data_IF_819109433322
#
_entry.id   IF_819109433322
#
_cell.length_a   1.000
_cell.length_b   1.000
_cell.length_c   1.000
_cell.angle_alpha   90.00
_cell.angle_beta   90.00
_cell.angle_gamma   90.00
#
_symmetry.space_group_name_H-M   'P 1'
#
loop_
_entity.id
_entity.type
_entity.pdbx_description
1 polymer ?
#
# COMPACT_ATOMS: atom_id res chain seq x y z
N UNK A 1 21.94 62.45 -18.38
CA UNK A 1 22.69 63.39 -17.57
C UNK A 1 22.67 61.45 -16.29
N UNK A 2 23.73 60.92 -15.63
CA UNK A 2 23.34 60.01 -14.77
C UNK A 2 23.49 60.63 -13.27
N UNK A 3 22.67 60.32 -12.51
CA UNK A 3 22.70 59.99 -11.38
C UNK A 3 22.97 59.13 -10.50
N UNK A 4 24.77 58.86 -10.23
CA UNK A 4 25.11 57.83 -9.89
C UNK A 4 24.85 57.90 -8.31
N UNK A 5 24.17 57.04 -8.04
CA UNK A 5 23.33 57.25 -5.98
C UNK A 5 24.83 56.65 -6.07
N UNK A 6 25.42 57.17 -5.15
CA UNK A 6 26.62 56.75 -4.25
C UNK A 6 25.57 56.10 -2.97
N UNK A 7 26.29 54.91 -2.91
CA UNK A 7 26.07 53.80 -1.76
C UNK A 7 26.93 53.88 -0.77
N UNK A 8 27.68 54.90 -0.72
CA UNK A 8 28.63 54.87 0.35
C UNK A 8 28.42 56.64 1.45
N UNK A 9 27.36 56.93 1.37
CA UNK A 9 27.00 57.71 2.04
C UNK A 9 26.39 56.56 3.58
N UNK A 10 27.59 56.73 4.63
CA UNK A 10 27.35 56.55 5.90
C UNK A 10 26.31 56.87 6.55
N UNK A 11 25.20 56.32 6.72
CA UNK A 11 23.85 56.89 7.42
C UNK A 11 24.39 57.65 8.85
N UNK A 12 24.18 58.67 8.88
CA UNK A 12 24.87 59.68 9.53
C UNK A 12 23.75 60.34 10.51
N UNK A 13 23.37 58.80 11.98
CA UNK A 13 22.08 58.82 12.64
C UNK A 13 22.77 59.80 14.00
N UNK A 14 22.42 61.25 13.02
CA UNK A 14 23.07 62.37 13.86
C UNK A 14 20.89 62.85 15.02
N UNK A 15 21.32 63.29 16.01
CA UNK A 15 19.89 63.83 17.09
C UNK A 15 19.07 64.36 15.77
N UNK A 16 19.95 65.03 15.00
CA UNK A 16 18.55 66.35 14.26
C UNK A 16 18.07 65.32 13.01
N UNK A 17 18.43 64.49 12.66
CA UNK A 17 18.44 63.35 11.37
C UNK A 17 17.45 62.05 12.43
N UNK A 18 17.38 61.56 13.58
CA UNK A 18 16.40 61.57 14.49
C UNK A 18 15.08 62.18 14.87
N UNK A 19 15.76 63.37 14.90
CA UNK A 19 14.54 64.61 15.08
C UNK A 19 13.45 64.62 14.23
N UNK A 20 14.32 64.81 13.09
CA UNK A 20 13.61 64.69 11.31
C UNK A 20 12.70 63.60 11.13
N UNK A 21 13.07 62.82 11.68
CA UNK A 21 12.33 61.49 11.83
C UNK A 21 10.93 61.27 12.83
N UNK A 22 11.48 61.36 13.89
CA UNK A 22 10.36 61.78 14.50
C UNK A 22 9.89 62.88 14.59
N UNK A 23 9.50 63.61 14.09
CA UNK A 23 8.58 64.83 13.30
C UNK A 23 7.80 64.38 11.99
N UNK A 24 8.30 63.49 11.36
CA UNK A 24 7.90 63.09 9.94
C UNK A 24 6.92 62.09 10.18
N UNK A 25 7.32 61.16 11.24
CA UNK A 25 6.42 59.92 11.48
C UNK A 25 5.41 60.21 12.80
N UNK A 26 5.33 61.38 13.42
CA UNK A 26 4.72 61.57 14.31
C UNK A 26 3.35 61.74 14.11
N UNK A 27 2.86 61.07 13.34
CA UNK A 27 1.37 61.05 12.82
C UNK A 27 0.92 59.78 12.58
N UNK A 28 2.31 59.32 12.26
CA UNK A 28 1.76 57.34 11.32
C UNK A 28 1.77 56.33 12.53
N UNK A 29 -0.05 55.68 12.55
CA UNK A 29 0.04 55.32 13.64
C UNK A 29 0.39 53.24 13.26
N UNK A 30 1.69 53.52 12.93
CA UNK A 30 2.73 52.18 12.80
C UNK A 30 3.04 51.43 13.73
N UNK A 31 3.52 50.20 14.03
CA UNK A 31 3.66 49.47 15.52
C UNK A 31 5.28 50.00 15.84
N UNK A 32 6.02 50.40 15.15
CA UNK A 32 7.21 50.49 15.26
C UNK A 32 7.71 51.95 15.86
N UNK A 33 6.34 53.05 15.55
CA UNK A 33 7.04 54.10 15.99
C UNK A 33 5.89 54.76 17.28
N UNK A 34 4.88 53.84 17.49
CA UNK A 34 4.04 53.71 19.16
C UNK A 34 4.43 53.70 20.05
N UNK A 35 4.32 55.24 21.13
CA UNK A 35 4.61 55.21 22.03
C UNK A 35 4.13 54.07 23.29
N UNK A 36 2.72 53.90 23.00
CA UNK A 36 1.43 52.95 24.15
C UNK A 36 0.95 51.94 22.93
N UNK A 37 0.55 50.59 23.49
CA UNK A 37 -0.42 49.89 22.53
C UNK A 37 -2.15 50.42 23.11
N UNK A 38 -2.71 50.61 21.65
CA UNK A 38 -3.92 50.78 21.25
C UNK A 38 -5.04 49.83 22.23
N UNK A 39 -6.08 50.63 22.88
CA UNK A 39 -6.87 49.63 23.58
C UNK A 39 -7.89 48.76 23.15
N UNK A 40 -7.90 48.91 21.43
CA UNK A 40 -8.52 47.91 20.38
C UNK A 40 -7.24 47.60 19.57
N UNK A 41 -7.14 46.72 19.11
CA UNK A 41 -6.29 46.22 18.75
C UNK A 41 -6.42 45.59 17.57
N UNK A 42 -8.20 45.76 16.96
CA UNK A 42 -9.06 45.36 15.55
C UNK A 42 -8.71 46.62 15.25
N UNK A 43 -8.43 47.96 15.55
CA UNK A 43 -8.89 49.22 14.50
C UNK A 43 -7.66 49.54 13.99
N UNK A 44 -6.38 48.64 14.14
CA UNK A 44 -5.24 49.45 13.37
C UNK A 44 -4.48 47.93 12.89
N UNK A 45 -4.71 47.97 11.32
CA UNK A 45 -4.23 46.61 10.37
C UNK A 45 -3.13 46.30 10.27
N UNK A 46 -1.80 47.43 10.57
CA UNK A 46 -0.46 46.83 11.03
C UNK A 46 -0.15 46.04 12.46
N UNK A 47 -1.47 46.29 13.38
CA UNK A 47 -1.09 45.76 14.73
C UNK A 47 -1.46 44.45 14.60
N UNK A 48 -2.79 44.74 13.64
CA UNK A 48 -3.37 43.12 13.21
C UNK A 48 -2.31 42.03 12.86
N UNK A 49 -1.78 42.33 11.55
CA UNK A 49 -0.67 41.78 11.00
C UNK A 49 0.25 41.39 11.52
N UNK A 50 0.99 42.13 12.59
CA UNK A 50 2.01 41.99 13.54
C UNK A 50 1.28 40.62 14.55
N UNK A 51 -0.23 40.90 14.89
CA UNK A 51 -0.59 40.09 15.94
C UNK A 51 -0.49 38.74 15.34
N UNK A 52 -1.07 38.57 13.85
CA UNK A 52 -1.10 37.25 13.10
C UNK A 52 -0.22 36.86 13.04
N UNK A 53 0.70 37.39 12.97
CA UNK A 53 2.32 36.73 12.69
C UNK A 53 2.80 35.79 14.52
N UNK A 54 2.42 37.06 14.86
CA UNK A 54 3.01 36.65 16.29
C UNK A 54 2.48 35.16 16.67
N UNK A 55 0.62 35.08 16.60
CA UNK A 55 0.02 34.20 16.78
C UNK A 55 -0.27 32.89 16.02
N UNK A 56 0.69 33.15 14.71
CA UNK A 56 0.37 31.77 13.93
C UNK A 56 1.54 31.24 13.93
N UNK A 57 2.68 31.51 14.63
CA UNK A 57 4.08 30.63 15.10
C UNK A 57 3.37 29.73 16.08
N UNK A 58 2.52 30.18 17.36
CA UNK A 58 2.15 29.45 18.40
C UNK A 58 0.62 28.63 18.21
N UNK A 59 -0.27 28.68 17.04
CA UNK A 59 -1.59 28.25 17.09
C UNK A 59 -1.26 27.27 15.50
N UNK A 60 -1.54 25.83 15.90
CA UNK A 60 -1.55 25.09 14.39
C UNK A 60 -2.66 25.04 13.97
N UNK A 61 -4.24 25.88 14.33
CA UNK A 61 -4.95 26.33 13.68
C UNK A 61 -5.15 26.71 12.68
N UNK A 62 -4.63 27.77 12.93
CA UNK A 62 -4.12 29.10 12.02
C UNK A 62 -3.14 28.84 11.08
N UNK A 63 -2.19 27.94 11.56
CA UNK A 63 -0.56 27.99 11.05
C UNK A 63 -1.38 27.17 9.76
N UNK A 64 -2.00 26.03 10.10
CA UNK A 64 -3.03 25.10 8.96
C UNK A 64 -4.17 25.92 8.24
N UNK A 65 -4.82 26.72 8.65
CA UNK A 65 -5.32 27.22 7.77
C UNK A 65 -4.56 28.42 6.74
N UNK A 66 -3.28 29.52 7.25
CA UNK A 66 -2.95 30.08 6.20
C UNK A 66 -1.86 29.18 5.02
N UNK A 67 -1.66 27.50 5.80
CA UNK A 67 -1.28 26.99 4.80
C UNK A 67 -2.45 26.56 3.55
N UNK A 68 -3.99 26.52 4.15
CA UNK A 68 -4.83 26.02 3.08
C UNK A 68 -4.89 26.92 2.21
N UNK A 69 -4.65 28.34 2.67
CA UNK A 69 -4.68 29.87 1.35
C UNK A 69 -3.72 29.47 0.61
N UNK A 70 -2.79 29.43 0.57
CA UNK A 70 -1.65 29.65 0.33
C UNK A 70 -1.73 28.41 -1.02
N UNK A 71 -2.01 27.17 -0.48
CA UNK A 71 -2.89 25.87 -1.47
C UNK A 71 -3.51 26.64 -1.70
N UNK A 72 -4.95 26.96 -1.67
CA UNK A 72 -5.71 27.77 -2.90
C UNK A 72 -5.11 28.51 -3.84
N UNK A 73 -4.59 29.27 -3.35
CA UNK A 73 -4.04 30.56 -4.54
C UNK A 73 -3.10 29.59 -6.25
N UNK A 74 -2.22 28.83 -5.18
CA UNK A 74 -1.43 27.65 -6.14
C UNK A 74 -2.52 26.93 -7.09
N UNK A 75 -3.71 26.53 -5.78
CA UNK A 75 -4.37 25.96 -7.36
C UNK A 75 -5.59 26.98 -8.36
N UNK A 76 -5.88 28.20 -7.76
CA UNK A 76 -6.06 28.88 -8.60
C UNK A 76 -5.32 29.87 -10.07
N UNK A 77 -4.09 29.60 -9.23
CA UNK A 77 -2.78 29.41 -10.83
C UNK A 77 -2.86 28.29 -11.74
N UNK A 78 -3.90 27.22 -11.35
CA UNK A 78 -3.74 26.31 -12.59
C UNK A 78 -2.70 24.90 -12.46
N UNK A 79 -2.63 24.21 -13.55
CA UNK A 79 -2.32 22.90 -13.49
C UNK A 79 -0.38 23.05 -13.00
N UNK A 80 0.26 23.95 -13.46
CA UNK A 80 1.52 24.03 -13.32
C UNK A 80 1.77 23.96 -11.72
N UNK A 81 0.75 24.59 -10.97
CA UNK A 81 1.57 24.93 -9.32
C UNK A 81 0.47 23.89 -8.69
N UNK A 82 -0.26 22.95 -9.62
CA UNK A 82 -0.45 21.63 -8.60
C UNK A 82 0.16 21.05 -7.58
N UNK A 83 1.53 20.52 -8.12
CA UNK A 83 2.43 20.09 -7.06
C UNK A 83 2.78 21.09 -5.83
N UNK A 84 2.72 22.53 -5.74
CA UNK A 84 3.23 23.44 -4.87
C UNK A 84 2.04 23.69 -3.49
N UNK A 85 0.59 23.66 -4.68
CA UNK A 85 -0.46 23.37 -3.92
C UNK A 85 -0.67 22.54 -2.82
N UNK A 86 -0.25 21.18 -3.71
CA UNK A 86 -0.21 19.97 -2.53
C UNK A 86 0.89 19.92 -1.74
N UNK A 87 1.89 20.17 -1.73
CA UNK A 87 2.71 20.48 -0.59
C UNK A 87 2.43 21.46 0.22
N UNK A 88 1.51 22.63 -0.16
CA UNK A 88 0.98 23.46 1.16
C UNK A 88 0.33 22.87 1.56
N UNK A 89 -1.44 22.14 1.27
CA UNK A 89 -1.68 21.13 2.24
C UNK A 89 -1.45 20.03 2.63
N UNK A 90 -0.29 19.50 2.09
CA UNK A 90 0.54 18.38 3.21
C UNK A 90 1.26 19.20 4.41
N UNK A 91 1.29 20.40 4.38
CA UNK A 91 2.17 21.21 5.62
C UNK A 91 1.01 21.51 6.61
N UNK A 92 -0.82 21.61 5.59
CA UNK A 92 -1.81 22.11 7.01
C UNK A 92 -1.87 20.63 7.44
N UNK A 93 -2.02 19.56 6.74
CA UNK A 93 -2.22 17.80 7.36
C UNK A 93 -1.28 17.78 7.99
N UNK A 94 -0.25 17.67 8.10
CA UNK A 94 0.63 17.22 8.90
C UNK A 94 0.88 18.00 10.28
N UNK A 95 0.92 19.42 10.39
CA UNK A 95 0.41 20.37 11.38
C UNK A 95 -0.62 20.05 12.35
N UNK A 96 -1.82 19.76 11.92
CA UNK A 96 -2.72 19.16 11.94
C UNK A 96 -2.91 17.75 12.81
N UNK A 97 -2.24 17.34 12.09
CA UNK A 97 -2.37 15.27 12.69
C UNK A 97 -1.17 15.68 13.88
N UNK A 98 -0.16 15.99 13.88
CA UNK A 98 0.66 15.88 15.08
C UNK A 98 0.42 16.72 16.18
N UNK A 99 -0.34 17.83 16.07
CA UNK A 99 -1.70 18.31 16.81
C UNK A 99 -2.45 17.18 17.95
N UNK A 100 -2.99 16.84 16.46
CA UNK A 100 -4.11 15.75 17.64
C UNK A 100 -3.61 14.60 18.49
N UNK A 101 -2.01 14.12 17.38
CA UNK A 101 -1.43 13.36 17.91
C UNK A 101 -0.70 13.41 19.33
N UNK A 102 -0.47 14.62 19.75
CA UNK A 102 0.36 16.03 20.93
C UNK A 102 -0.81 15.30 22.23
N UNK A 103 -2.10 16.04 21.67
CA UNK A 103 -3.47 15.31 22.40
C UNK A 103 -3.75 14.15 22.67
N UNK A 104 -3.38 13.02 22.24
CA UNK A 104 -3.66 11.77 22.44
C UNK A 104 -2.53 11.36 23.63
N UNK A 105 -1.65 11.87 23.14
CA UNK A 105 0.12 11.54 24.21
C UNK A 105 -0.49 12.18 25.71
N UNK A 106 -0.83 13.33 25.82
CA UNK A 106 -1.33 13.95 27.32
C UNK A 106 -2.46 13.40 27.80
N UNK A 107 -3.68 12.80 26.90
CA UNK A 107 -4.96 12.40 27.59
C UNK A 107 -4.03 10.68 27.83
N UNK A 108 -3.34 9.83 27.41
CA UNK A 108 -2.77 8.73 28.09
C UNK A 108 -1.94 8.85 28.93
N UNK A 109 -1.20 10.01 28.82
CA UNK A 109 -0.40 9.97 30.60
C UNK A 109 -1.33 10.76 31.46
N UNK A 110 -2.17 11.30 31.36
CA UNK A 110 -3.14 11.74 32.41
C UNK A 110 -3.96 10.25 33.26
N UNK A 111 -4.26 9.42 31.92
CA UNK A 111 -4.91 8.66 32.63
C UNK A 111 -4.08 7.30 33.73
N UNK A 112 -2.83 7.27 33.23
CA UNK A 112 -1.91 6.18 33.90
C UNK A 112 -1.32 7.16 35.49
N UNK A 113 -1.33 8.83 35.43
CA UNK A 113 -1.32 9.27 36.30
C UNK A 113 -2.69 9.16 37.40
N UNK A 114 -3.58 9.06 36.97
CA UNK A 114 -5.14 8.71 37.85
C UNK A 114 -4.74 7.61 38.70
N UNK A 115 -4.24 5.98 38.33
CA UNK A 115 -4.06 4.99 38.47
C UNK A 115 -3.08 4.72 39.69
N UNK A 116 -1.79 5.48 39.16
CA UNK A 116 -0.87 5.72 40.50
C UNK A 116 -1.79 6.85 41.54
N UNK A 117 -2.36 7.11 42.14
CA UNK A 117 -2.66 7.89 42.76
C UNK A 117 -3.94 7.13 43.75
N UNK A 118 -4.76 5.74 43.90
CA UNK A 118 -5.39 5.03 43.84
C UNK A 118 -4.92 3.68 44.61
N UNK A 119 -3.24 3.29 44.81
CA UNK A 119 -2.94 2.38 44.79
C UNK A 119 -1.77 2.79 46.23
N UNK A 120 -2.00 4.11 46.60
CA UNK A 120 -0.95 4.32 47.92
C UNK A 120 -1.59 4.39 49.29
N UNK A 121 -2.77 4.07 49.81
CA UNK A 121 -3.61 3.09 50.90
C UNK A 121 -3.81 2.26 50.82
N UNK A 122 -2.74 1.05 51.19
CA UNK A 122 -2.77 -0.20 52.09
C UNK A 122 -1.12 -1.03 51.83
N UNK A 123 -0.30 -0.48 52.53
CA UNK A 123 0.70 -1.57 53.01
C UNK A 123 1.39 -1.01 54.50
N UNK A 124 0.58 -1.19 55.46
CA UNK A 124 1.38 -1.56 56.85
C UNK A 124 0.95 -3.10 57.34
N UNK A 125 1.76 -3.69 58.21
CA UNK A 125 1.93 -4.73 58.27
C UNK A 125 1.69 -6.63 58.09
N UNK A 126 2.55 -6.71 57.87
CA UNK A 126 3.33 -8.19 58.29
C UNK A 126 3.81 -9.56 57.92
N UNK A 127 5.19 -9.35 57.85
CA UNK A 127 5.88 -10.51 57.45
C UNK A 127 5.74 -12.18 58.04
N UNK A 128 4.64 -13.10 57.61
CA UNK A 128 5.71 -14.78 57.91
C UNK A 128 4.96 -15.73 57.18
N UNK A 129 5.66 -16.49 56.66
CA UNK A 129 5.87 -17.94 56.48
C UNK A 129 4.89 -19.13 55.41
N UNK A 130 5.55 -19.55 54.92
CA UNK A 130 5.33 -20.87 54.63
C UNK A 130 3.99 -21.82 53.91
N UNK A 131 4.24 -22.26 52.79
CA UNK A 131 4.21 -23.39 52.02
C UNK A 131 2.45 -24.30 52.36
N UNK A 132 2.54 -24.64 50.97
CA UNK A 132 2.07 -26.20 50.33
C UNK A 132 0.29 -25.82 50.41
N UNK A 133 0.15 -26.41 48.76
CA UNK A 133 -0.75 -27.45 48.07
C UNK A 133 -2.22 -27.23 48.43
N UNK A 134 -2.54 -26.99 47.03
CA UNK A 134 -4.31 -27.87 46.62
C UNK A 134 -5.43 -27.93 47.32
N UNK A 135 -6.44 -27.80 46.21
CA UNK A 135 -7.91 -28.07 45.88
C UNK A 135 -9.42 -27.43 46.27
N UNK A 136 -9.69 -26.86 45.25
CA UNK A 136 -11.23 -26.91 44.48
C UNK A 136 -12.10 -26.62 45.71
N UNK A 137 -13.18 -25.75 45.30
CA UNK A 137 -14.59 -26.10 44.59
C UNK A 137 -15.61 -24.75 44.56
N UNK A 138 -15.76 -23.98 43.39
CA UNK A 138 -17.41 -23.68 43.05
C UNK A 138 -17.97 -22.75 44.15
N UNK A 139 -18.82 -21.59 43.79
CA UNK A 139 -19.09 -20.91 42.74
C UNK A 139 -19.72 -19.90 42.88
N UNK A 140 -20.34 -19.34 41.27
CA UNK A 140 -21.15 -18.26 40.70
C UNK A 140 -21.05 -17.12 40.65
N UNK A 141 -21.32 -16.49 39.82
CA UNK A 141 -22.02 -15.04 38.60
C UNK A 141 -21.87 -14.02 39.18
N UNK A 142 -21.11 -13.10 38.44
CA UNK A 142 -22.28 -12.80 37.47
C UNK A 142 -21.54 -11.63 36.11
N UNK A 143 -22.01 -12.00 35.34
CA UNK A 143 -21.96 -11.10 33.79
C UNK A 143 -21.59 -10.02 33.62
N UNK A 144 -20.23 -9.08 32.97
CA UNK A 144 -20.26 -8.26 31.83
C UNK A 144 -19.14 -8.49 30.82
N UNK A 145 -19.68 -8.27 29.45
CA UNK A 145 -19.74 -8.12 28.33
C UNK A 145 -18.08 -6.86 28.02
N UNK A 146 -17.12 -7.61 27.67
CA UNK A 146 -16.50 -6.51 26.21
C UNK A 146 -15.54 -7.27 25.01
N UNK A 147 -16.03 -7.56 23.93
CA UNK A 147 -14.93 -7.82 23.27
C UNK A 147 -14.42 -7.27 22.62
N UNK A 148 -13.07 -7.93 22.48
CA UNK A 148 -12.34 -7.56 22.11
C UNK A 148 -11.86 -7.96 20.74
N UNK A 149 -12.27 -7.44 19.24
CA UNK A 149 -12.19 -8.12 18.12
C UNK A 149 -10.55 -7.93 17.50
N UNK A 150 -9.40 -8.12 17.92
CA UNK A 150 -8.48 -8.30 16.74
C UNK A 150 -8.72 -9.16 15.99
N UNK A 151 -9.23 -8.78 14.74
CA UNK A 151 -9.10 -9.85 13.62
C UNK A 151 -7.83 -9.45 12.66
N UNK A 152 -6.62 -9.86 12.67
CA UNK A 152 -5.90 -10.40 12.01
C UNK A 152 -6.54 -11.10 10.81
N UNK A 153 -6.07 -10.51 9.79
CA UNK A 153 -5.90 -10.64 8.27
C UNK A 153 -4.69 -11.15 7.33
N UNK A 154 -4.50 -12.58 6.90
CA UNK A 154 -3.88 -13.24 6.39
C UNK A 154 -3.21 -12.58 5.18
N UNK A 155 -1.98 -12.81 5.16
CA UNK A 155 -1.42 -12.52 3.48
C UNK A 155 -2.26 -13.08 2.36
N UNK A 156 -2.42 -12.97 1.69
CA UNK A 156 -2.72 -13.52 0.06
C UNK A 156 -1.71 -12.67 -1.01
N UNK A 157 -1.22 -13.31 -1.59
CA UNK A 157 0.09 -12.93 -2.60
C UNK A 157 -0.69 -12.95 -4.01
N UNK A 158 -0.91 -11.86 -5.13
CA UNK A 158 -1.59 -11.72 -6.33
C UNK A 158 0.04 -11.29 -7.13
N UNK A 159 0.91 -12.27 -7.65
CA UNK A 159 2.05 -11.84 -8.58
C UNK A 159 1.11 -11.43 -9.73
N UNK A 160 1.49 -10.24 -10.37
CA UNK A 160 1.43 -9.72 -11.51
C UNK A 160 3.04 -9.37 -11.66
N UNK A 161 3.74 -10.35 -12.66
CA UNK A 161 4.83 -10.25 -13.06
C UNK A 161 4.98 -9.42 -14.35
N UNK A 162 5.87 -8.70 -14.92
CA UNK A 162 6.25 -8.17 -15.94
C UNK A 162 5.65 -6.76 -16.44
N UNK A 163 6.64 -5.54 -16.93
CA UNK A 163 7.41 -5.07 -16.70
C UNK A 163 7.81 -3.43 -16.53
N UNK A 164 8.20 -3.09 -15.82
CA UNK A 164 9.74 -1.72 -16.14
C UNK A 164 10.41 -1.79 -15.35
N UNK A 165 11.90 -2.00 -15.98
CA UNK A 165 13.14 -1.74 -15.12
C UNK A 165 13.55 -1.20 -14.32
N UNK A 166 14.75 -1.48 -13.93
CA UNK A 166 15.20 -0.30 -12.82
C UNK A 166 16.05 0.75 -13.73
N UNK A 167 16.36 1.79 -13.24
CA UNK A 167 17.58 2.29 -13.03
C UNK A 167 17.85 3.12 -11.34
N UNK A 168 18.22 2.58 -11.06
CA UNK A 168 19.11 3.16 -9.69
C UNK A 168 20.09 3.81 -10.03
N UNK A 169 20.13 5.38 -9.59
CA UNK A 169 21.81 6.23 -8.87
C UNK A 169 21.15 6.79 -7.87
N UNK A 170 21.72 6.25 -7.25
CA UNK A 170 22.61 6.62 -5.74
C UNK A 170 22.44 8.49 -6.13
N UNK A 171 22.48 9.35 -5.23
CA UNK A 171 23.62 10.58 -4.97
C UNK A 171 23.01 10.87 -3.30
N UNK A 172 24.10 10.45 -2.53
CA UNK A 172 24.69 11.14 -1.24
C UNK A 172 25.26 12.45 -1.75
N UNK A 173 24.29 13.67 -1.29
CA UNK A 173 25.01 14.87 -0.94
C UNK A 173 24.77 15.38 0.77
N UNK A 174 26.24 14.93 1.19
CA UNK A 174 26.68 15.46 2.27
C UNK A 174 27.10 17.24 2.27
N UNK A 175 26.46 18.33 2.83
CA UNK A 175 27.13 19.29 2.67
C UNK A 175 27.32 19.65 4.08
N UNK A 176 28.13 19.75 4.86
CA UNK A 176 28.77 21.02 5.81
C UNK A 176 29.48 21.67 5.07
N UNK A 177 29.53 23.11 5.68
CA UNK A 177 30.52 24.31 5.17
C UNK A 177 29.85 24.88 6.08
N UNK A 178 30.64 25.48 7.59
CA UNK A 178 31.98 26.46 7.55
C UNK A 178 31.60 27.74 8.48
N UNK A 179 32.16 27.83 9.28
CA UNK A 179 32.16 28.74 10.65
C UNK A 179 33.04 30.47 9.83
N UNK A 180 33.21 31.21 10.39
CA UNK A 180 33.71 32.12 10.70
C UNK A 180 33.67 33.50 9.64
N UNK A 181 33.41 34.33 9.88
CA UNK A 181 34.57 35.53 10.74
C UNK A 181 33.41 36.71 10.83
N UNK A 182 33.47 37.31 11.94
CA UNK A 182 33.97 38.48 12.77
C UNK A 182 33.61 38.62 13.97
N UNK A 183 34.77 38.94 14.07
CA UNK A 183 35.24 38.91 16.24
C UNK A 183 35.37 40.61 16.00
N UNK A 184 34.96 41.38 16.49
CA UNK A 184 34.91 42.89 17.19
C UNK A 184 34.88 42.63 19.00
N UNK A 185 36.03 42.56 19.60
CA UNK A 185 36.27 43.56 21.18
C UNK A 185 35.64 44.91 21.40
N UNK A 186 35.30 44.97 22.41
CA UNK A 186 35.65 46.48 22.89
C UNK A 186 34.87 46.72 24.32
N UNK A 187 35.83 46.54 25.46
CA UNK A 187 35.63 46.80 26.41
C UNK A 187 34.22 47.85 27.44
N UNK A 188 34.27 47.05 28.66
CA UNK A 188 33.42 47.90 29.80
C UNK A 188 34.58 49.07 29.99
N UNK A 189 33.21 49.74 30.35
CA UNK A 189 33.60 51.23 31.31
C UNK A 189 32.59 51.10 31.78
N UNK A 190 32.34 51.44 33.39
CA UNK A 190 31.53 51.37 34.80
C UNK A 190 31.27 53.04 34.11
N UNK A 191 30.17 53.31 34.88
CA UNK A 191 29.71 54.40 35.57
C UNK A 191 28.40 54.86 36.20
N UNK A 192 28.27 54.77 37.34
CA UNK A 192 27.25 54.30 38.54
C UNK A 192 26.27 55.80 38.27
N UNK A 193 25.46 55.60 39.08
CA UNK A 193 23.95 56.60 39.12
C UNK A 193 22.92 56.80 38.22
N UNK A 194 21.92 57.03 37.88
CA UNK A 194 20.95 56.99 39.46
C UNK A 194 19.09 56.94 38.88
N UNK A 195 18.86 55.91 39.84
CA UNK A 195 17.55 55.43 39.85
C UNK A 195 16.31 55.93 39.29
N UNK A 196 15.21 55.29 38.57
CA UNK A 196 13.74 55.09 38.09
C UNK A 196 14.00 54.36 37.87
N UNK A 197 12.99 53.69 38.76
CA UNK A 197 12.19 52.52 39.05
C UNK A 197 10.48 52.96 38.06
N UNK A 198 10.82 51.97 36.67
CA UNK A 198 9.41 52.23 36.06
C UNK A 198 9.47 50.07 35.47
N UNK A 199 8.49 49.29 36.46
CA UNK A 199 8.08 48.19 36.20
C UNK A 199 7.29 47.99 35.18
N UNK A 200 8.06 47.61 34.37
CA UNK A 200 6.68 47.30 32.83
C UNK A 200 7.48 45.71 32.46
N UNK A 201 7.84 44.81 33.31
CA UNK A 201 7.36 43.49 32.93
C UNK A 201 7.06 42.75 32.85
N UNK A 202 5.55 42.58 33.48
CA UNK A 202 4.51 42.11 33.57
C UNK A 202 3.38 41.86 32.75
N UNK A 203 3.47 42.55 32.07
CA UNK A 203 1.94 42.42 30.61
C UNK A 203 2.20 41.70 29.88
N UNK A 204 4.05 41.20 29.31
CA UNK A 204 4.05 40.12 28.29
C UNK A 204 4.32 38.66 28.75
N UNK A 205 4.33 38.67 29.83
CA UNK A 205 4.44 37.33 30.38
C UNK A 205 3.23 36.49 31.01
N UNK A 206 1.87 37.31 31.33
CA UNK A 206 0.95 36.69 31.80
C UNK A 206 0.04 36.45 30.99
N UNK A 207 0.46 36.33 29.40
CA UNK A 207 -0.99 35.83 28.31
C UNK A 207 -0.28 34.64 27.67
N UNK A 208 0.63 33.94 28.14
CA UNK A 208 1.27 32.93 27.64
C UNK A 208 0.75 31.64 27.91
N UNK A 209 0.04 31.90 29.18
CA UNK A 209 -1.44 30.68 29.66
C UNK A 209 -2.68 31.00 29.22
N UNK A 210 -3.38 32.21 28.43
CA UNK A 210 -4.34 32.12 27.86
C UNK A 210 -4.38 30.74 27.12
N UNK A 211 -4.35 29.21 27.99
CA UNK A 211 -4.96 28.41 26.96
C UNK A 211 -6.14 28.49 25.68
N UNK A 212 -5.83 28.78 24.65
CA UNK A 212 -7.04 29.14 23.14
C UNK A 212 -7.30 28.30 23.08
N UNK A 213 -8.25 27.25 23.52
CA UNK A 213 -8.81 26.25 23.80
C UNK A 213 -9.48 26.05 22.50
N UNK A 214 -8.48 25.42 21.48
CA UNK A 214 -8.37 25.03 20.34
C UNK A 214 -9.77 24.11 19.83
N UNK A 215 -10.78 24.32 19.27
CA UNK A 215 -12.11 23.17 19.50
C UNK A 215 -11.42 21.84 18.42
N UNK A 216 -11.41 21.04 19.10
CA UNK A 216 -11.19 19.82 18.08
C UNK A 216 -11.71 19.67 16.73
N UNK A 217 -13.17 20.38 16.55
CA UNK A 217 -14.49 19.61 16.05
C UNK A 217 -13.85 20.94 14.74
N UNK A 218 -13.08 22.08 14.77
CA UNK A 218 -12.48 22.96 14.23
C UNK A 218 -11.11 22.57 13.49
N UNK A 219 -10.39 21.70 14.11
CA UNK A 219 -9.35 20.55 13.52
C UNK A 219 -9.76 19.97 12.66
N UNK A 220 -11.12 19.00 12.73
CA UNK A 220 -11.43 17.67 11.77
C UNK A 220 -11.94 18.51 10.90
N UNK A 221 -12.73 19.69 10.97
CA UNK A 221 -13.29 20.21 10.05
C UNK A 221 -12.25 21.02 8.94
N UNK A 222 -11.28 21.77 9.21
CA UNK A 222 -10.12 22.29 8.36
C UNK A 222 -9.03 21.01 8.19
N UNK A 223 -8.98 20.12 8.66
CA UNK A 223 -8.26 18.81 7.93
C UNK A 223 -9.04 18.16 6.78
N UNK A 224 -10.75 17.90 7.28
CA UNK A 224 -11.51 16.99 6.04
C UNK A 224 -11.37 18.04 5.15
N UNK A 225 -11.20 19.68 4.96
CA UNK A 225 -11.12 20.44 3.88
C UNK A 225 -9.57 20.75 3.17
N UNK A 226 -8.32 20.22 4.19
CA UNK A 226 -6.98 19.75 3.04
C UNK A 226 -7.26 18.80 2.68
N UNK A 227 -7.70 17.81 2.87
CA UNK A 227 -7.85 16.54 2.20
C UNK A 227 -8.63 16.31 0.86
N UNK A 228 -9.98 17.15 1.26
CA UNK A 228 -11.14 17.42 0.21
C UNK A 228 -9.84 18.23 -1.32
N UNK A 229 -9.39 19.34 -0.77
CA UNK A 229 -8.95 20.04 -1.63
C UNK A 229 -7.62 19.34 -2.31
N UNK A 230 -7.10 18.30 -1.55
CA UNK A 230 -5.53 18.09 -2.30
C UNK A 230 -6.26 16.70 -3.11
N UNK A 231 -7.74 15.85 -3.02
CA UNK A 231 -8.09 14.93 -3.63
C UNK A 231 -8.61 15.56 -4.99
N UNK A 232 -9.20 16.81 -4.57
CA UNK A 232 -9.30 17.56 -6.03
C UNK A 232 -8.39 17.64 -6.98
N UNK A 233 -7.35 17.92 -6.35
CA UNK A 233 -5.21 17.76 -7.34
C UNK A 233 -5.37 16.58 -8.03
N UNK A 234 -5.37 15.67 -7.17
CA UNK A 234 -4.91 13.98 -7.40
C UNK A 234 -5.67 13.60 -8.49
N UNK A 235 -7.57 13.71 -8.29
CA UNK A 235 -7.76 13.44 -9.30
C UNK A 235 -7.80 14.55 -10.88
N UNK A 236 -7.83 15.42 -10.86
CA UNK A 236 -7.32 16.50 -12.13
C UNK A 236 -5.98 16.05 -12.48
N UNK A 237 -5.19 15.42 -11.88
CA UNK A 237 -3.57 14.80 -12.00
C UNK A 237 -3.85 13.76 -12.73
N UNK A 238 -4.58 12.24 -12.90
CA UNK A 238 -5.16 11.21 -12.69
C UNK A 238 -4.70 10.59 -11.85
N UNK A 239 -4.10 10.36 -10.67
CA UNK A 239 -3.62 10.01 -9.16
C UNK A 239 -5.27 9.28 -8.53
N UNK A 240 -5.65 8.64 -9.23
CA UNK A 240 -7.44 7.81 -8.13
C UNK A 240 -7.17 7.39 -7.56
N UNK A 241 -6.57 6.68 -7.33
CA UNK A 241 -5.39 5.78 -5.96
C UNK A 241 -5.86 6.66 -4.93
N UNK A 242 -4.79 8.01 -4.93
CA UNK A 242 -4.25 9.11 -4.13
C UNK A 242 -5.60 9.38 -3.82
N UNK A 243 -6.41 10.06 -4.92
CA UNK A 243 -7.77 10.89 -4.90
C UNK A 243 -8.49 10.13 -3.72
N UNK A 244 -8.96 8.53 -3.97
CA UNK A 244 -9.69 8.11 -3.50
C UNK A 244 -9.10 7.72 -1.30
N UNK A 245 -7.90 7.76 -1.71
CA UNK A 245 -7.63 7.92 -0.15
C UNK A 245 -7.39 9.17 0.28
N UNK A 246 -7.48 10.23 0.33
CA UNK A 246 -7.62 11.84 0.42
C UNK A 246 -9.49 11.93 0.66
N UNK A 247 -10.18 11.42 -0.14
CA UNK A 247 -11.58 11.32 -0.02
C UNK A 247 -12.11 10.83 1.50
N UNK A 248 -11.37 9.26 1.84
CA UNK A 248 -11.92 8.55 2.45
C UNK A 248 -11.42 9.41 3.79
N UNK A 249 -10.63 9.90 3.88
CA UNK A 249 -10.00 11.13 5.38
C UNK A 249 -10.77 11.82 5.42
N UNK A 250 -10.68 12.52 4.42
CA UNK A 250 -11.89 14.18 4.52
C UNK A 250 -12.92 13.43 5.03
N UNK A 251 -13.89 12.61 4.47
CA UNK A 251 -15.09 11.89 4.38
C UNK A 251 -15.21 11.36 6.18
N UNK A 252 -14.11 10.54 6.62
CA UNK A 252 -13.74 10.30 8.28
C UNK A 252 -13.72 11.55 9.47
N UNK A 253 -13.37 12.40 8.98
CA UNK A 253 -13.36 14.14 9.44
C UNK A 253 -14.44 14.76 9.68
N UNK A 254 -15.07 14.67 8.59
CA UNK A 254 -16.48 15.61 8.13
C UNK A 254 -17.72 14.53 7.21
N UNK A 255 -18.16 14.39 7.64
CA UNK A 255 -19.28 13.54 7.16
C UNK A 255 -20.24 13.97 5.94
N UNK A 256 -20.39 15.34 6.23
CA UNK A 256 -21.40 16.48 5.13
C UNK A 256 -20.27 17.02 4.06
N UNK A 257 -19.01 16.03 4.02
CA UNK A 257 -18.23 16.63 2.71
C UNK A 257 -18.29 15.92 1.61
N UNK A 258 -19.53 16.51 1.14
CA UNK A 258 -19.75 16.28 -0.33
C UNK A 258 -19.22 15.99 -1.65
N UNK A 259 -18.40 17.21 -1.55
CA UNK A 259 -17.36 17.30 -2.53
C UNK A 259 -16.47 15.47 -2.90
N UNK A 260 -16.07 15.42 -1.89
CA UNK A 260 -15.40 13.81 -1.22
C UNK A 260 -15.82 12.51 -1.76
N UNK A 261 -16.95 12.53 -1.98
CA UNK A 261 -18.03 11.39 -2.40
C UNK A 261 -17.96 12.04 -3.67
N UNK A 262 -17.94 12.77 -3.99
CA UNK A 262 -18.49 12.81 -5.65
C UNK A 262 -16.89 12.82 -6.45
N UNK A 263 -16.09 12.99 -6.09
CA UNK A 263 -14.95 12.66 -6.44
C UNK A 263 -14.38 11.49 -6.40
N UNK A 264 -14.64 10.87 -5.26
CA UNK A 264 -14.79 9.17 -5.13
C UNK A 264 -15.42 8.81 -5.93
N UNK A 265 -16.77 8.91 -6.04
CA UNK A 265 -17.59 8.35 -7.61
C UNK A 265 -16.58 8.70 -8.63
N UNK A 266 -16.61 9.74 -9.09
CA UNK A 266 -15.46 10.15 -10.38
C UNK A 266 -14.41 8.97 -10.44
N UNK A 267 -13.74 8.86 -9.68
CA UNK A 267 -12.22 8.29 -8.89
C UNK A 267 -12.71 6.92 -9.40
N UNK A 268 -13.35 6.03 -8.73
CA UNK A 268 -14.31 4.83 -9.13
C UNK A 268 -14.59 4.17 -10.39
N UNK A 269 -15.19 5.63 -11.17
CA UNK A 269 -15.74 5.15 -12.19
C UNK A 269 -14.12 4.92 -13.31
N UNK A 270 -13.65 6.22 -12.78
CA UNK A 270 -12.33 5.83 -13.98
C UNK A 270 -11.46 5.10 -13.73
N UNK A 271 -11.22 4.25 -12.29
CA UNK A 271 -10.77 2.83 -12.30
C UNK A 271 -10.95 1.99 -12.71
N UNK A 272 -12.62 1.99 -12.98
CA UNK A 272 -13.51 0.47 -13.43
C UNK A 272 -14.21 0.08 -12.51
N UNK A 273 -13.84 0.64 -10.88
CA UNK A 273 -14.60 -0.12 -9.28
C UNK A 273 -15.74 0.20 -9.18
N UNK A 274 -16.74 0.03 -10.24
CA UNK A 274 -17.88 0.15 -10.39
C UNK A 274 -18.35 -0.10 -8.98
N UNK A 275 -18.65 -1.49 -8.90
CA UNK A 275 -19.27 -1.80 -7.02
C UNK A 275 -18.90 -0.93 -5.94
N UNK A 276 -17.75 -0.21 -5.46
CA UNK A 276 -17.57 0.63 -4.90
C UNK A 276 -18.00 2.25 -5.36
N UNK A 277 -18.10 2.44 -6.69
CA UNK A 277 -19.00 3.41 -7.05
C UNK A 277 -20.10 3.52 -6.88
N UNK A 278 -20.75 2.27 -7.13
CA UNK A 278 -22.09 2.40 -6.37
C UNK A 278 -22.32 2.74 -5.03
N UNK A 279 -21.32 2.19 -4.08
CA UNK A 279 -21.59 2.45 -2.42
C UNK A 279 -21.19 3.88 -2.58
N UNK A 280 -20.36 4.71 -3.25
CA UNK A 280 -20.20 6.10 -2.65
C UNK A 280 -21.86 6.81 -3.30
N UNK A 281 -22.01 6.73 -4.63
CA UNK A 281 -23.31 6.98 -4.56
C UNK A 281 -24.24 6.62 -3.88
N UNK A 282 -24.50 5.45 -3.00
CA UNK A 282 -25.78 5.29 -2.63
C UNK A 282 -25.97 6.31 -1.18
N UNK A 283 -24.04 6.34 -0.80
CA UNK A 283 -23.81 7.29 0.58
C UNK A 283 -24.15 9.15 -0.07
N UNK A 284 -23.48 8.94 -1.32
CA UNK A 284 -23.76 10.58 -1.61
C UNK A 284 -25.78 10.80 -1.82
N UNK A 285 -26.70 9.91 -2.73
CA UNK A 285 -27.44 10.08 -2.37
C UNK A 285 -28.62 10.31 -0.85
N UNK A 286 -27.79 9.55 0.36
CA UNK A 286 -28.22 9.79 1.30
C UNK A 286 -28.16 11.56 1.67
N UNK A 287 -26.95 11.53 1.68
CA UNK A 287 -26.37 13.47 2.25
C UNK A 287 -27.00 14.18 1.02
N UNK A 288 -27.41 14.14 -0.21
CA UNK A 288 -28.50 15.10 -0.75
C UNK A 288 -29.62 15.10 -0.41
N UNK A 289 -30.30 14.12 0.47
CA UNK A 289 -31.74 14.17 1.03
C UNK A 289 -31.63 15.23 2.19
N UNK A 290 -30.27 14.98 3.01
CA UNK A 290 -30.21 15.74 4.21
C UNK A 290 -29.95 17.30 3.88
N UNK A 291 -29.33 18.15 2.77
CA UNK A 291 -29.31 19.16 2.68
C UNK A 291 -29.76 20.24 1.89
N UNK A 292 -30.47 20.88 2.25
CA UNK A 292 -31.42 22.20 2.26
C UNK A 292 -30.30 22.92 0.83
N UNK A 293 -31.70 23.23 0.02
CA UNK A 293 -30.88 23.87 -1.32
C UNK A 293 -29.68 23.17 -2.19
N UNK A 294 -29.68 21.99 -2.53
CA UNK A 294 -29.01 21.11 -3.40
C UNK A 294 -29.06 21.42 -4.88
N UNK A 295 -30.07 22.67 -5.31
CA UNK A 295 -29.88 22.71 -6.48
C UNK A 295 -28.93 23.76 -6.95
N UNK A 296 -28.49 24.85 -6.00
CA UNK A 296 -27.33 25.73 -5.65
C UNK A 296 -25.96 25.33 -6.25
N UNK A 297 -25.87 23.94 -5.36
CA UNK A 297 -24.70 23.23 -5.08
C UNK A 297 -23.82 22.24 -6.50
N UNK A 298 -24.84 21.84 -6.93
CA UNK A 298 -24.47 20.87 -8.27
C UNK A 298 -25.83 20.46 -9.40
N UNK A 299 -25.25 20.39 -10.58
CA UNK A 299 -25.74 20.17 -11.39
C UNK A 299 -26.60 18.86 -11.59
N UNK A 300 -27.69 18.86 -10.67
CA UNK A 300 -28.48 17.52 -10.78
C UNK A 300 -28.62 16.73 -12.18
N UNK A 301 -28.78 16.79 -12.84
CA UNK A 301 -28.84 16.38 -14.39
C UNK A 301 -27.77 15.97 -14.98
N UNK A 302 -26.43 16.62 -14.61
CA UNK A 302 -25.43 16.20 -15.04
C UNK A 302 -25.07 14.57 -14.07
N UNK A 303 -25.43 14.86 -12.54
CA UNK A 303 -25.16 13.81 -11.34
C UNK A 303 -26.05 12.52 -12.02
N UNK A 304 -27.28 12.72 -12.47
CA UNK A 304 -28.16 11.72 -12.88
C UNK A 304 -27.54 11.44 -14.05
N UNK A 305 -27.17 11.52 -15.11
CA UNK A 305 -26.55 10.87 -16.34
C UNK A 305 -25.59 10.18 -15.73
N UNK A 306 -24.82 10.93 -14.84
CA UNK A 306 -23.38 9.84 -14.50
C UNK A 306 -23.46 8.40 -13.50
N UNK A 307 -24.81 9.11 -13.15
CA UNK A 307 -25.24 7.44 -11.89
C UNK A 307 -25.95 6.48 -13.10
N UNK A 308 -26.72 6.80 -13.94
CA UNK A 308 -27.27 5.92 -14.81
C UNK A 308 -25.77 5.57 -16.16
N UNK A 309 -25.09 6.57 -16.08
CA UNK A 309 -23.72 5.57 -16.78
C UNK A 309 -22.80 4.22 -16.31
N UNK A 310 -22.53 4.57 -14.58
CA UNK A 310 -22.18 4.10 -14.07
C UNK A 310 -22.52 2.66 -13.90
N UNK A 311 -24.48 2.62 -13.11
CA UNK A 311 -24.89 1.11 -13.07
C UNK A 311 -25.28 0.39 -14.11
N UNK A 312 -24.89 1.15 -15.29
CA UNK A 312 -25.01 0.49 -16.51
C UNK A 312 -23.91 -0.75 -17.16
N UNK A 313 -23.01 0.28 -16.79
CA UNK A 313 -21.51 -0.48 -16.86
C UNK A 313 -21.04 -1.64 -16.18
N UNK A 314 -21.87 -1.46 -14.74
CA UNK A 314 -21.85 -2.03 -13.49
C UNK A 314 -23.09 -3.58 -13.55
N UNK A 315 -23.90 -3.37 -14.25
CA UNK A 315 -24.86 -4.15 -14.73
C UNK A 315 -23.84 -4.96 -16.01
N UNK A 316 -23.43 -4.27 -16.68
CA UNK A 316 -22.47 -4.95 -17.93
C UNK A 316 -21.26 -6.01 -17.32
N UNK A 317 -20.43 -5.65 -16.47
CA UNK A 317 -19.27 -6.03 -15.33
C UNK A 317 -19.77 -7.50 -14.89
N UNK A 318 -21.11 -7.07 -14.12
CA UNK A 318 -22.29 -8.25 -13.71
C UNK A 318 -22.06 -9.66 -14.72
N UNK A 319 -22.64 -8.92 -15.56
CA UNK A 319 -23.34 -10.09 -16.58
C UNK A 319 -21.89 -10.84 -17.48
N UNK A 320 -20.81 -9.72 -17.78
CA UNK A 320 -19.50 -10.46 -18.42
C UNK A 320 -18.85 -11.48 -17.42
N UNK A 321 -18.53 -11.13 -15.89
CA UNK A 321 -18.37 -11.74 -14.63
C UNK A 321 -19.00 -13.51 -14.85
N UNK A 322 -20.12 -13.30 -14.55
CA UNK A 322 -21.26 -14.34 -14.63
C UNK A 322 -20.68 -15.60 -16.28
N UNK A 323 -20.99 -15.06 -17.14
CA UNK A 323 -20.38 -15.73 -18.22
C UNK A 323 -19.41 -15.95 -18.43
N UNK A 324 -18.05 -15.75 -17.83
CA UNK A 324 -16.92 -15.79 -17.76
C UNK A 324 -16.84 -17.15 -16.57
N UNK A 325 -17.43 -16.88 -15.64
CA UNK A 325 -17.66 -18.28 -14.06
C UNK A 325 -18.39 -19.62 -14.92
N UNK A 326 -19.32 -19.28 -15.97
CA UNK A 326 -20.38 -20.62 -16.23
C UNK A 326 -19.12 -20.69 -17.69
N UNK A 327 -18.54 -20.13 -17.92
CA UNK A 327 -17.99 -20.96 -19.68
C UNK A 327 -16.50 -21.23 -18.53
N UNK A 328 -16.42 -21.14 -17.82
CA UNK A 328 -14.77 -21.63 -17.01
C UNK A 328 -15.28 -22.91 -16.43
N UNK A 329 -16.49 -23.35 -15.53
CA UNK A 329 -17.19 -24.36 -15.27
C UNK A 329 -17.59 -25.04 -16.14
N UNK A 330 -17.65 -24.94 -17.36
CA UNK A 330 -18.21 -25.84 -18.83
C UNK A 330 -16.98 -26.36 -19.00
N UNK A 331 -15.95 -25.89 -19.20
CA UNK A 331 -14.79 -26.73 -19.34
C UNK A 331 -14.02 -27.17 -17.97
N UNK A 332 -14.02 -27.02 -17.20
CA UNK A 332 -13.55 -27.90 -15.93
C UNK A 332 -14.52 -29.11 -15.92
N UNK A 333 -15.56 -29.10 -16.25
CA UNK A 333 -16.65 -30.06 -16.26
C UNK A 333 -16.60 -30.97 -17.20
N UNK A 334 -15.89 -30.34 -19.04
CA UNK A 334 -15.85 -31.77 -19.71
C UNK A 334 -14.06 -31.92 -19.98
N UNK A 335 -13.11 -31.39 -19.21
CA UNK A 335 -12.07 -31.81 -19.08
C UNK A 335 -12.11 -33.25 -17.70
N UNK A 336 -12.66 -32.99 -16.53
CA UNK A 336 -13.50 -34.14 -16.24
C UNK A 336 -13.98 -35.57 -16.66
N UNK A 337 -15.15 -35.13 -17.13
CA UNK A 337 -15.51 -36.29 -17.91
C UNK A 337 -14.29 -36.82 -19.08
N UNK A 338 -13.63 -35.90 -19.77
CA UNK A 338 -12.11 -36.63 -20.24
C UNK A 338 -11.38 -37.66 -19.88
N UNK A 339 -10.71 -37.04 -18.80
CA UNK A 339 -9.92 -37.81 -17.47
C UNK A 339 -10.87 -39.21 -16.86
N UNK A 340 -12.15 -39.10 -16.76
CA UNK A 340 -13.20 -40.39 -16.42
C UNK A 340 -13.09 -41.04 -17.49
N UNK A 341 -13.16 -41.04 -18.81
CA UNK A 341 -13.54 -41.71 -19.97
C UNK A 341 -12.19 -42.61 -19.73
N UNK A 342 -10.71 -41.54 -19.63
CA UNK A 342 -9.50 -42.51 -19.57
C UNK A 342 -9.65 -43.64 -18.36
N UNK A 343 -9.99 -43.30 -17.35
CA UNK A 343 -9.85 -43.95 -16.53
C UNK A 343 -10.42 -45.42 -16.54
N UNK A 344 -11.82 -44.97 -16.91
CA UNK A 344 -12.64 -46.50 -16.99
C UNK A 344 -11.70 -47.43 -18.12
N UNK A 345 -11.17 -46.61 -19.28
CA UNK A 345 -10.51 -47.37 -20.44
C UNK A 345 -9.11 -48.29 -19.74
N UNK A 346 -8.32 -47.29 -18.65
CA UNK A 346 -7.17 -48.53 -17.75
C UNK A 346 -8.24 -49.37 -17.16
N UNK A 347 -9.37 -49.23 -16.56
CA UNK A 347 -10.01 -49.69 -15.80
C UNK A 347 -10.40 -51.32 -16.24
N UNK A 348 -10.90 -50.99 -17.74
CA UNK A 348 -11.36 -52.25 -18.67
C UNK A 348 -10.27 -52.75 -18.92
N UNK A 349 -8.91 -51.95 -18.86
CA UNK A 349 -7.64 -53.22 -19.59
C UNK A 349 -6.91 -53.77 -18.23
N UNK A 350 -7.33 -53.71 -17.12
CA UNK A 350 -6.60 -53.76 -15.48
C UNK A 350 -5.43 -53.43 -15.66
N UNK A 351 -5.24 -51.82 -16.06
CA UNK A 351 -4.04 -51.15 -15.89
C UNK A 351 -4.04 -50.42 -14.71
N UNK A 352 -3.44 -50.63 -13.48
CA UNK A 352 -3.12 -49.70 -12.63
C UNK A 352 -2.59 -47.98 -12.34
N UNK A 353 -2.81 -47.58 -12.47
CA UNK A 353 -2.60 -46.03 -12.34
C UNK A 353 -1.94 -45.55 -11.30
N UNK A 354 -0.82 -45.03 -11.59
CA UNK A 354 0.24 -44.69 -10.54
C UNK A 354 0.63 -43.25 -10.55
N UNK A 355 1.15 -42.94 -9.13
CA UNK A 355 1.55 -41.65 -9.24
C UNK A 355 2.96 -41.20 -10.00
N UNK A 356 3.53 -39.85 -10.42
CA UNK A 356 4.27 -39.69 -11.18
C UNK A 356 5.37 -39.69 -10.45
N UNK A 357 6.74 -40.20 -11.23
CA UNK A 357 8.13 -40.26 -10.71
C UNK A 357 8.91 -38.89 -10.24
N UNK A 358 8.56 -38.18 -11.60
CA UNK A 358 8.86 -36.85 -11.70
C UNK A 358 7.62 -35.78 -11.54
N UNK A 359 7.71 -35.18 -10.53
CA UNK A 359 6.83 -34.41 -9.84
C UNK A 359 6.37 -33.37 -11.25
N UNK A 360 5.79 -32.09 -11.59
CA UNK A 360 5.51 -31.15 -12.33
C UNK A 360 6.90 -30.05 -11.74
N UNK A 361 8.13 -30.14 -12.24
CA UNK A 361 8.54 -28.73 -12.38
C UNK A 361 8.05 -27.74 -13.49
N UNK A 362 7.74 -26.40 -12.86
CA UNK A 362 6.28 -25.54 -12.81
C UNK A 362 6.36 -25.14 -14.09
N UNK A 363 7.36 -25.29 -15.03
CA UNK A 363 7.39 -25.51 -16.65
C UNK A 363 6.76 -26.08 -17.88
N UNK A 364 6.16 -26.89 -17.23
CA UNK A 364 5.74 -28.33 -18.20
C UNK A 364 4.42 -28.82 -17.38
N UNK A 365 3.21 -28.44 -18.52
CA UNK A 365 2.10 -28.73 -18.29
C UNK A 365 1.75 -30.41 -19.28
N UNK A 366 1.85 -31.05 -18.27
CA UNK A 366 1.66 -32.60 -18.77
C UNK A 366 0.51 -32.84 -19.46
N UNK A 367 -0.06 -33.55 -20.70
CA UNK A 367 -1.44 -33.97 -21.83
C UNK A 367 -1.81 -35.03 -21.39
N UNK A 368 -2.82 -35.30 -21.45
CA UNK A 368 -3.57 -36.71 -21.29
C UNK A 368 -5.06 -36.60 -21.90
N UNK A 369 -5.20 -37.27 -22.90
CA UNK A 369 -6.47 -37.05 -23.36
C UNK A 369 -6.59 -38.25 -24.80
N UNK A 370 -7.94 -38.43 -25.11
CA UNK A 370 -8.45 -39.25 -25.92
C UNK A 370 -8.45 -39.36 -27.35
N UNK A 371 -7.44 -39.50 -28.66
CA UNK A 371 -8.22 -39.07 -29.98
C UNK A 371 -9.41 -39.78 -30.81
N UNK A 372 -9.16 -39.39 -31.84
CA UNK A 372 -10.47 -39.66 -32.62
C UNK A 372 -10.46 -41.74 -32.70
N UNK A 373 -9.21 -42.31 -32.52
CA UNK A 373 -9.17 -43.37 -32.93
C UNK A 373 -9.25 -44.14 -31.18
N UNK A 374 -9.82 -43.47 -30.09
CA UNK A 374 -10.06 -43.87 -29.03
C UNK A 374 -8.37 -44.13 -28.07
N UNK A 375 -7.19 -44.03 -29.07
CA UNK A 375 -5.50 -44.26 -28.32
C UNK A 375 -5.69 -43.32 -27.22
N UNK A 376 -4.80 -42.94 -26.06
CA UNK A 376 -4.61 -42.46 -24.91
C UNK A 376 -3.42 -41.88 -25.55
N UNK A 377 -3.31 -40.70 -25.24
CA UNK A 377 -2.15 -39.62 -25.43
C UNK A 377 -1.68 -39.12 -24.13
N UNK A 378 -0.26 -39.18 -24.36
CA UNK A 378 0.51 -38.64 -23.02
C UNK A 378 1.45 -38.38 -22.90
N UNK A 379 2.01 -37.56 -21.73
CA UNK A 379 3.63 -37.08 -21.63
C UNK A 379 4.95 -38.00 -21.65
N UNK A 380 5.54 -37.82 -21.87
CA UNK A 380 7.01 -39.20 -21.91
C UNK A 380 8.22 -38.23 -21.85
N UNK A 381 8.93 -38.70 -20.73
CA UNK A 381 10.13 -38.06 -20.45
C UNK A 381 11.08 -39.42 -20.74
N UNK A 382 11.85 -38.67 -21.25
CA UNK A 382 13.42 -39.71 -22.13
C UNK A 382 14.23 -39.00 -21.26
N UNK A 383 15.04 -39.82 -20.49
CA UNK A 383 16.28 -39.86 -19.47
C UNK A 383 17.49 -40.36 -20.07
N UNK A 384 18.76 -39.76 -20.67
CA UNK A 384 19.53 -40.51 -20.89
C UNK A 384 20.31 -40.38 -20.00
N UNK A 385 20.86 -41.56 -19.38
CA UNK A 385 21.28 -41.72 -18.32
C UNK A 385 23.06 -41.64 -18.56
N UNK A 386 23.79 -41.58 -19.75
CA UNK A 386 25.18 -41.34 -19.54
C UNK A 386 25.37 -39.68 -19.65
N UNK A 387 24.33 -39.05 -20.30
CA UNK A 387 24.25 -37.85 -20.36
C UNK A 387 23.84 -36.54 -19.20
N UNK A 388 22.71 -37.54 -18.58
CA UNK A 388 21.96 -37.15 -17.57
C UNK A 388 21.10 -35.38 -17.92
N UNK A 389 20.83 -36.11 -19.06
CA UNK A 389 19.97 -35.58 -19.95
C UNK A 389 18.21 -35.75 -19.91
N UNK A 390 17.46 -34.54 -19.63
CA UNK A 390 15.94 -35.23 -19.57
C UNK A 390 15.40 -34.40 -21.19
N UNK A 391 14.71 -35.50 -22.44
CA UNK A 391 13.85 -34.64 -22.88
C UNK A 391 12.64 -35.09 -22.92
N UNK A 392 11.83 -34.29 -23.37
CA UNK A 392 10.48 -34.26 -23.13
C UNK A 392 9.43 -34.35 -24.62
N UNK A 393 8.78 -35.33 -24.74
CA UNK A 393 7.78 -35.71 -25.69
C UNK A 393 6.71 -35.29 -25.11
N UNK A 394 5.79 -34.23 -25.24
CA UNK A 394 4.48 -33.61 -24.71
C UNK A 394 3.52 -34.62 -25.02
N UNK A 395 3.25 -34.72 -26.45
CA UNK A 395 2.18 -35.68 -27.03
C UNK A 395 2.79 -36.84 -27.37
N UNK A 396 2.43 -38.12 -26.51
CA UNK A 396 3.13 -39.53 -27.15
C UNK A 396 1.73 -40.29 -27.14
N UNK A 397 1.62 -40.92 -28.59
CA UNK A 397 0.11 -41.63 -28.28
C UNK A 397 0.41 -43.21 -28.02
N UNK A 398 -0.62 -43.72 -27.43
CA UNK A 398 -0.33 -45.17 -26.91
C UNK A 398 -0.22 -46.13 -28.27
N UNK A 399 -0.37 -45.60 -29.47
CA UNK A 399 -0.41 -46.63 -30.88
C UNK A 399 0.95 -46.42 -31.45
N UNK A 400 2.16 -45.76 -30.89
CA UNK A 400 3.18 -45.31 -31.60
C UNK A 400 4.39 -46.05 -30.76
N UNK A 401 5.63 -46.26 -31.37
CA UNK A 401 6.46 -47.02 -30.86
C UNK A 401 7.39 -45.89 -30.52
N UNK A 402 8.79 -46.35 -29.67
CA UNK A 402 10.05 -45.14 -28.70
C UNK A 402 10.66 -45.45 -30.41
N UNK A 403 10.89 -46.11 -30.89
CA UNK A 403 11.42 -46.08 -32.35
C UNK A 403 10.99 -45.12 -33.63
N UNK A 404 9.71 -45.03 -33.09
CA UNK A 404 9.38 -43.58 -34.58
C UNK A 404 9.94 -42.16 -33.98
N UNK A 405 9.85 -42.06 -32.88
CA UNK A 405 11.43 -41.07 -32.11
C UNK A 405 12.65 -41.17 -32.23
N UNK A 406 13.44 -42.28 -33.45
CA UNK A 406 14.58 -42.62 -33.33
C UNK A 406 15.68 -41.13 -33.50
N UNK A 407 14.95 -39.81 -34.13
CA UNK A 407 15.61 -38.66 -34.17
C UNK A 407 16.19 -37.98 -33.35
N UNK A 408 15.25 -37.93 -32.50
CA UNK A 408 15.51 -37.18 -31.18
C UNK A 408 15.97 -38.33 -30.09
N UNK A 409 15.36 -39.52 -29.98
CA UNK A 409 15.56 -40.55 -28.69
C UNK A 409 17.36 -40.90 -28.89
N UNK A 410 17.89 -40.81 -30.58
CA UNK A 410 19.38 -40.97 -30.60
C UNK A 410 20.27 -40.34 -30.88
N UNK A 411 21.01 -39.75 -29.93
CA UNK A 411 21.87 -39.11 -29.82
C UNK A 411 23.38 -38.89 -30.26
N UNK A 412 23.78 -40.45 -30.77
CA UNK A 412 24.60 -40.83 -31.63
C UNK A 412 24.41 -42.00 -32.83
N UNK A 413 24.03 -41.21 -33.81
CA UNK A 413 23.78 -42.11 -34.57
C UNK A 413 24.27 -43.24 -35.53
N UNK A 414 25.73 -43.63 -34.63
CA UNK A 414 26.78 -44.47 -35.36
C UNK A 414 26.12 -45.66 -34.46
N UNK A 415 25.64 -45.52 -33.05
CA UNK A 415 25.43 -46.44 -32.19
C UNK A 415 24.29 -47.38 -32.49
N UNK A 416 24.06 -48.66 -32.93
CA UNK A 416 23.20 -49.54 -32.71
C UNK A 416 22.53 -50.33 -31.76
N UNK A 417 22.96 -49.75 -30.30
CA UNK A 417 22.67 -50.66 -29.38
C UNK A 417 21.62 -49.29 -28.63
N UNK A 418 20.70 -49.84 -27.93
CA UNK A 418 19.44 -48.92 -27.56
C UNK A 418 19.11 -49.77 -25.99
N UNK A 419 18.83 -49.73 -25.28
CA UNK A 419 18.56 -50.32 -24.00
C UNK A 419 17.45 -49.02 -23.66
N UNK A 420 16.09 -49.32 -23.57
CA UNK A 420 14.81 -48.35 -23.30
C UNK A 420 14.48 -49.06 -21.74
N UNK A 421 14.53 -48.43 -20.83
CA UNK A 421 13.78 -48.59 -19.22
C UNK A 421 12.80 -48.14 -19.10
N UNK A 422 11.43 -48.50 -18.78
CA UNK A 422 10.58 -47.88 -17.80
C UNK A 422 10.55 -47.84 -16.92
N UNK A 423 10.96 -46.39 -15.95
CA UNK A 423 10.96 -46.37 -14.37
C UNK A 423 8.92 -45.89 -14.06
N UNK A 424 8.63 -46.64 -12.77
CA UNK A 424 7.56 -46.52 -11.90
C UNK A 424 8.19 -46.16 -10.44
N UNK A 425 7.09 -45.72 -9.56
CA UNK A 425 7.60 -45.38 -8.42
C UNK A 425 8.08 -46.54 -7.33
N UNK A 426 8.64 -46.52 -6.73
CA UNK A 426 9.00 -47.54 -5.29
C UNK A 426 10.19 -47.91 -6.63
N UNK A 427 10.95 -47.25 -7.39
CA UNK A 427 12.38 -47.89 -8.02
C UNK A 427 12.05 -49.36 -8.86
N UNK A 428 11.04 -49.08 -9.23
CA UNK A 428 10.56 -50.44 -10.21
C UNK A 428 10.71 -49.92 -11.66
N UNK A 429 11.43 -50.77 -12.83
CA UNK A 429 11.69 -50.79 -13.50
C UNK A 429 12.08 -51.77 -14.51
N UNK A 430 11.25 -51.50 -15.89
CA UNK A 430 10.90 -52.48 -16.73
C UNK A 430 11.93 -51.95 -18.07
N UNK A 431 12.51 -53.39 -18.44
CA UNK A 431 12.93 -53.05 -19.90
C UNK A 431 12.16 -53.60 -20.85
N UNK A 432 12.37 -52.76 -22.32
CA UNK A 432 11.34 -52.49 -22.91
C UNK A 432 11.80 -52.66 -24.41
N UNK A 433 11.17 -53.53 -25.22
CA UNK A 433 11.60 -53.53 -26.85
C UNK A 433 11.75 -51.84 -27.18
N UNK A 434 12.13 -51.16 -27.96
CA UNK A 434 11.91 -49.99 -28.36
C UNK A 434 11.05 -50.29 -30.30
N UNK A 435 10.84 -51.20 -30.61
CA UNK A 435 9.84 -51.20 -31.88
C UNK A 435 8.72 -51.70 -31.03
N UNK A 436 8.30 -52.11 -29.87
CA UNK A 436 6.84 -52.45 -29.39
C UNK A 436 5.95 -51.09 -29.41
N UNK A 437 4.73 -51.21 -30.08
CA UNK A 437 3.50 -50.34 -29.34
C UNK A 437 3.45 -49.80 -28.04
N UNK A 438 3.67 -48.83 -27.09
CA UNK A 438 3.36 -48.04 -25.68
C UNK A 438 2.20 -49.32 -25.45
N UNK A 439 0.86 -48.64 -26.62
CA UNK A 439 -0.05 -50.13 -25.70
C UNK A 439 -0.26 -51.21 -24.92
N UNK A 440 0.75 -51.76 -26.31
CA UNK A 440 1.37 -53.87 -25.41
C UNK A 440 1.95 -53.78 -24.92
N UNK A 441 3.05 -52.39 -24.69
CA UNK A 441 3.94 -52.82 -23.36
C UNK A 441 2.99 -52.48 -21.96
N UNK A 442 2.41 -51.13 -22.57
CA UNK A 442 1.43 -50.90 -21.15
C UNK A 442 -0.26 -52.11 -20.84
N UNK A 443 -0.25 -53.11 -21.73
CA UNK A 443 -0.95 -54.10 -21.63
C UNK A 443 0.09 -55.09 -20.66
N UNK A 444 0.99 -55.54 -20.99
CA UNK A 444 2.07 -56.38 -20.13
C UNK A 444 2.41 -55.65 -19.13
N UNK A 445 2.86 -54.58 -18.61
CA UNK A 445 3.54 -53.88 -17.06
C UNK A 445 1.76 -53.68 -16.32
N UNK A 446 0.97 -53.83 -17.14
CA UNK A 446 -0.37 -53.30 -15.71
C UNK A 446 -0.20 -52.22 -15.09
N UNK A 447 0.58 -51.40 -15.64
CA UNK A 447 0.98 -49.97 -14.75
C UNK A 447 1.12 -48.76 -15.31
N UNK A 448 0.90 -47.82 -14.88
CA UNK A 448 0.71 -46.54 -16.08
C UNK A 448 0.67 -45.18 -14.90
N UNK A 449 1.70 -44.16 -15.40
CA UNK A 449 1.80 -42.93 -15.10
C UNK A 449 1.31 -41.73 -16.11
N UNK A 450 0.60 -40.59 -15.55
CA UNK A 450 0.48 -39.70 -16.27
C UNK A 450 1.46 -39.33 -17.09
N UNK A 451 2.99 -39.30 -16.42
CA UNK A 451 4.13 -39.15 -17.36
C UNK A 451 5.30 -39.91 -17.22
N UNK A 452 5.32 -40.81 -18.15
CA UNK A 452 5.82 -42.10 -18.50
C UNK A 452 7.29 -41.61 -18.91
N UNK A 453 8.55 -42.10 -17.53
CA UNK A 453 9.85 -42.31 -17.77
C UNK A 453 10.60 -43.25 -18.11
N UNK A 454 11.10 -43.07 -19.10
CA UNK A 454 11.82 -44.13 -19.97
C UNK A 454 13.55 -43.32 -19.94
N UNK A 455 14.42 -44.13 -19.56
CA UNK A 455 15.52 -44.28 -19.72
C UNK A 455 16.08 -45.12 -20.69
N UNK A 456 16.54 -44.42 -21.28
CA UNK A 456 17.45 -44.95 -22.45
C UNK A 456 19.09 -44.41 -22.58
N UNK A 457 19.66 -45.87 -22.67
CA UNK A 457 20.71 -46.36 -22.75
C UNK A 457 21.48 -46.56 -24.22
N UNK A 458 22.84 -45.93 -24.44
CA UNK A 458 23.51 -46.31 -26.18
C UNK A 458 24.53 -46.73 -25.54
N UNK A 459 25.00 -47.11 -24.50
CA UNK A 459 26.19 -48.30 -23.92
C UNK A 459 26.16 -49.52 -22.88
N UNK A 460 26.89 -50.26 -23.87
CA UNK A 460 26.57 -51.78 -23.01
C UNK A 460 27.29 -51.69 -21.58
N UNK A 461 28.48 -50.76 -21.30
CA UNK A 461 28.79 -50.72 -20.06
C UNK A 461 28.19 -50.04 -19.35
N UNK A 462 27.62 -48.71 -19.46
CA UNK A 462 26.29 -47.83 -18.61
C UNK A 462 25.74 -48.84 -18.41
N UNK A 463 24.75 -49.50 -19.45
CA UNK A 463 23.90 -50.11 -19.68
C UNK A 463 23.82 -51.39 -17.98
N UNK A 464 24.83 -52.31 -17.99
CA UNK A 464 25.73 -52.82 -16.84
C UNK A 464 25.51 -52.08 -15.61
N UNK A 465 25.91 -50.91 -15.59
CA UNK A 465 26.05 -50.08 -14.19
C UNK A 465 24.75 -49.49 -13.91
N UNK A 466 23.83 -49.12 -15.09
CA UNK A 466 22.52 -48.98 -14.36
C UNK A 466 21.86 -50.24 -14.34
N UNK A 467 21.64 -51.19 -14.45
CA UNK A 467 21.50 -52.64 -13.62
C UNK A 467 21.84 -52.72 -12.73
N UNK A 468 22.79 -52.11 -11.81
CA UNK A 468 23.38 -52.54 -10.75
C UNK A 468 22.48 -51.91 -9.80
N UNK A 469 21.82 -52.78 -8.38
CA UNK A 469 21.23 -52.56 -7.58
C UNK A 469 19.64 -51.83 -8.13
N UNK A 470 19.22 -52.58 -9.34
CA UNK A 470 17.87 -51.92 -9.39
C UNK A 470 16.76 -53.18 -9.64
N UNK A 471 15.70 -53.03 -9.35
CA UNK A 471 14.94 -54.21 -9.18
C UNK A 471 14.34 -54.27 -11.02
N UNK A 472 14.80 -54.87 -12.13
CA UNK A 472 14.57 -54.91 -12.96
C UNK A 472 13.99 -56.04 -13.77
N UNK A 473 12.51 -55.91 -14.39
CA UNK A 473 11.79 -56.49 -14.87
C UNK A 473 11.73 -56.66 -16.50
N UNK A 474 11.96 -57.89 -17.04
CA UNK A 474 12.58 -58.22 -18.59
C UNK A 474 11.11 -58.56 -19.26
N UNK A 475 10.78 -57.59 -20.55
CA UNK A 475 9.16 -58.04 -21.09
C UNK A 475 9.36 -58.09 -22.32
#
# INVERSE_FOLDING_TARGET
MDNNINIDDDFNIDVDYIKKLSEKYKHVDHPLFMDELPKNLEENEDLEALYKIITSEDNPLILAHDYKEVGNDYFKDGIKYYDDAVISYNKGIDILNNYLKSLDIQNKNNSKSNNNKSNNNNNNNNNNNNNNNNNNNNNNNNNNNNNNNNNNNNNNNNNCDGMCTNLFHSNNINNKTNDDVFKQNVKETNNTESTGNIKNNDILKNDKNKNIKIDINDVKVLLSDLYCNRAIIHYKKKRYIKCLDDCKNSFSFNNKKYKSLYFGILSCNNMEMYHDACKYINKFDELLKNIQDIESYINVQEYEKLKKDIFEKYEHYLRRKKKAQDERKKIEEQEKKKINQIEDILKKRNIQTLPNVYDNNNNIIPVLYLDENMYIHFTVFLIYYEFNIIETILDFAESQCIMDYYDIIKKRRDNQILYCYIEFPDDTFFMINNYFYMCDIMNKIKRFTHILSIHIIENDVANINFKINKNITYL
#
